data_IF_851653850902
#
_entry.id   IF_851653850902
#
_cell.length_a   1.000
_cell.length_b   1.000
_cell.length_c   1.000
_cell.angle_alpha   90.00
_cell.angle_beta   90.00
_cell.angle_gamma   90.00
#
_symmetry.space_group_name_H-M   'P 1'
#
loop_
_entity.id
_entity.type
_entity.pdbx_description
1 polymer ?
#
# COMPACT_ATOMS: atom_id res chain seq x y z
N UNK A 1 25.52 20.85 -10.18
CA UNK A 1 26.95 21.74 -10.16
C UNK A 1 27.82 21.51 -11.45
N UNK A 2 29.21 20.64 -10.76
CA UNK A 2 29.97 20.39 -11.63
C UNK A 2 29.76 19.90 -13.35
N UNK A 3 28.83 19.47 -13.97
CA UNK A 3 28.50 19.35 -15.24
C UNK A 3 27.97 20.69 -15.60
N UNK A 4 27.88 21.30 -15.22
CA UNK A 4 27.31 22.86 -15.37
C UNK A 4 28.41 23.85 -15.68
N UNK A 5 29.39 24.26 -14.50
CA UNK A 5 30.68 24.67 -14.51
C UNK A 5 31.82 24.02 -15.47
N UNK A 6 31.39 22.53 -16.17
CA UNK A 6 32.25 21.68 -17.02
C UNK A 6 31.73 22.24 -18.58
N UNK A 7 30.21 22.76 -18.83
CA UNK A 7 29.80 22.79 -19.96
C UNK A 7 29.63 24.44 -20.37
N UNK A 8 29.59 25.52 -19.40
CA UNK A 8 29.52 26.64 -19.54
C UNK A 8 30.02 27.21 -18.30
N UNK A 9 31.00 27.56 -18.18
CA UNK A 9 31.49 28.52 -16.66
C UNK A 9 31.24 29.03 -15.97
N UNK A 10 31.07 30.38 -17.43
CA UNK A 10 30.07 31.71 -16.91
C UNK A 10 28.68 31.33 -17.01
N UNK A 11 28.22 30.31 -16.79
CA UNK A 11 26.75 30.12 -16.15
C UNK A 11 26.42 30.19 -15.27
N UNK A 12 25.55 31.81 -14.64
CA UNK A 12 25.28 32.51 -13.21
C UNK A 12 23.89 31.49 -13.02
N UNK A 13 24.09 30.53 -11.90
CA UNK A 13 22.93 29.90 -12.09
C UNK A 13 22.68 29.44 -10.88
N UNK A 14 21.51 29.40 -9.93
CA UNK A 14 21.52 28.50 -8.63
C UNK A 14 20.33 27.15 -8.61
N UNK A 15 21.12 26.61 -7.85
CA UNK A 15 20.76 24.63 -7.86
C UNK A 15 19.52 24.59 -6.35
N UNK A 16 18.40 24.93 -6.51
CA UNK A 16 17.47 23.87 -5.78
C UNK A 16 16.86 22.92 -5.57
N UNK A 17 16.62 22.47 -4.48
CA UNK A 17 15.95 20.73 -4.19
C UNK A 17 14.40 21.31 -3.84
N UNK A 18 13.67 21.14 -4.33
CA UNK A 18 12.10 21.17 -4.37
C UNK A 18 11.56 19.82 -4.53
N UNK A 19 11.36 18.79 -3.56
CA UNK A 19 11.02 17.50 -3.17
C UNK A 19 9.22 17.61 -3.60
N UNK A 20 8.53 16.83 -4.23
CA UNK A 20 7.11 16.86 -4.67
C UNK A 20 6.70 15.84 -3.17
N UNK A 21 5.45 16.29 -2.71
CA UNK A 21 4.70 14.74 -1.34
C UNK A 21 3.59 14.91 -1.93
N UNK A 22 3.32 14.47 -3.45
CA UNK A 22 2.51 14.00 -4.02
C UNK A 22 1.72 12.81 -3.70
N UNK A 23 -0.05 12.39 -3.68
CA UNK A 23 -0.35 11.25 -3.33
C UNK A 23 -0.92 11.10 -4.95
N UNK A 24 -0.59 10.27 -5.85
CA UNK A 24 -1.27 9.76 -7.19
C UNK A 24 -2.56 9.52 -6.78
N UNK A 25 -3.79 9.88 -7.62
CA UNK A 25 -5.32 9.64 -7.68
C UNK A 25 -5.26 10.95 -6.82
N UNK A 26 -4.61 11.79 -6.01
CA UNK A 26 -5.08 13.35 -5.01
C UNK A 26 -4.14 14.10 -5.92
N UNK A 27 -3.16 13.95 -6.78
CA UNK A 27 -1.83 14.97 -6.80
C UNK A 27 -2.68 16.66 -6.99
N UNK A 28 -3.52 16.75 -7.97
CA UNK A 28 -4.14 18.13 -7.90
C UNK A 28 -4.34 18.86 -6.53
N UNK A 29 -5.12 18.14 -5.70
CA UNK A 29 -5.65 18.28 -3.74
C UNK A 29 -4.14 18.56 -3.46
N UNK A 30 -3.93 17.52 -3.01
CA UNK A 30 -2.34 17.68 -2.14
C UNK A 30 -1.39 19.02 -2.83
N UNK A 31 -1.14 19.17 -4.26
CA UNK A 31 -0.50 20.65 -4.38
C UNK A 31 -1.30 21.75 -4.45
N UNK A 32 -2.29 21.79 -4.38
CA UNK A 32 -3.30 23.38 -4.35
C UNK A 32 -3.15 23.27 -2.67
N UNK A 33 -3.45 22.49 -1.84
CA UNK A 33 -3.56 22.37 -0.69
C UNK A 33 -2.52 21.62 0.18
N UNK A 34 -1.09 22.01 -0.07
CA UNK A 34 0.07 20.98 0.63
C UNK A 34 0.24 21.31 2.18
N UNK A 35 0.37 19.91 3.36
CA UNK A 35 0.84 20.93 4.30
C UNK A 35 2.04 21.69 4.63
N UNK A 36 2.66 21.45 3.19
CA UNK A 36 4.14 21.97 3.52
C UNK A 36 4.53 21.65 2.24
N UNK A 37 5.86 23.12 1.81
CA UNK A 37 6.79 22.98 0.65
C UNK A 37 8.05 23.39 1.14
N UNK A 38 8.78 22.22 0.78
CA UNK A 38 10.52 22.26 1.21
C UNK A 38 11.02 22.98 0.50
N UNK A 39 11.85 23.54 0.57
CA UNK A 39 12.87 24.15 -0.37
C UNK A 39 14.56 24.40 0.00
N UNK A 40 15.53 23.55 -0.40
CA UNK A 40 16.60 23.40 -0.08
C UNK A 40 17.44 24.08 -1.42
N UNK A 41 17.91 24.88 -0.36
CA UNK A 41 19.21 25.68 -1.64
C UNK A 41 20.36 26.48 -0.55
N UNK A 42 21.42 26.72 -1.52
CA UNK A 42 22.86 27.18 -0.73
C UNK A 42 22.87 28.55 -1.12
N UNK A 43 22.45 29.20 -2.67
CA UNK A 43 22.16 30.54 -3.09
C UNK A 43 21.05 31.19 -2.05
N UNK A 44 21.50 32.26 -1.27
CA UNK A 44 20.23 33.19 -1.10
C UNK A 44 19.07 34.08 -1.92
N UNK A 45 19.92 34.09 -3.36
CA UNK A 45 19.17 34.77 -4.58
C UNK A 45 18.23 33.72 -4.67
N UNK A 46 18.13 32.24 -4.73
CA UNK A 46 16.85 31.45 -4.91
C UNK A 46 15.86 31.78 -3.74
N UNK A 47 15.77 31.96 -2.77
CA UNK A 47 14.91 31.85 -2.03
C UNK A 47 13.85 33.02 -1.82
N UNK A 48 13.86 33.80 -2.85
CA UNK A 48 12.68 35.37 -3.40
C UNK A 48 12.50 34.65 -4.20
N UNK A 49 13.02 34.07 -5.58
CA UNK A 49 12.29 33.33 -6.86
C UNK A 49 11.84 32.51 -6.28
N UNK A 50 12.08 31.27 -5.33
CA UNK A 50 11.17 30.24 -5.19
C UNK A 50 9.38 30.78 -4.48
N UNK A 51 9.76 31.41 -3.31
CA UNK A 51 8.39 32.24 -2.85
C UNK A 51 7.46 33.06 -3.79
N UNK A 52 8.10 33.81 -4.58
CA UNK A 52 7.26 34.54 -6.00
C UNK A 52 6.58 33.31 -6.67
N UNK A 53 7.11 31.98 -6.49
CA UNK A 53 6.54 30.88 -7.34
C UNK A 53 5.34 29.83 -6.64
N UNK A 54 5.22 30.29 -5.11
CA UNK A 54 4.54 29.28 -4.50
C UNK A 54 3.27 30.30 -4.16
N UNK A 55 3.58 31.85 -4.27
CA UNK A 55 2.88 32.54 -3.64
C UNK A 55 1.29 32.68 -4.17
N UNK A 56 1.35 32.36 -5.52
CA UNK A 56 -0.27 32.46 -6.36
C UNK A 56 -0.91 31.37 -5.20
N UNK A 57 -0.02 30.29 -4.47
CA UNK A 57 -1.51 28.86 -4.05
C UNK A 57 -2.24 29.55 -2.98
N UNK A 58 -1.79 30.50 -2.33
CA UNK A 58 -2.29 30.83 -1.23
C UNK A 58 -2.11 32.52 -1.07
N UNK A 59 -3.60 32.40 -0.65
CA UNK A 59 -3.90 34.17 -0.17
C UNK A 59 -3.15 34.86 1.02
N UNK A 60 -2.61 34.03 1.67
CA UNK A 60 -1.92 34.76 2.71
C UNK A 60 -0.30 34.32 2.75
N UNK A 61 0.15 32.66 3.04
CA UNK A 61 1.30 32.87 3.47
C UNK A 61 1.05 31.03 2.73
N UNK A 62 2.12 30.66 1.80
CA UNK A 62 2.42 29.12 1.82
C UNK A 62 2.90 28.68 2.84
N UNK A 63 2.97 26.96 3.10
CA UNK A 63 3.69 26.81 4.18
C UNK A 63 5.08 26.14 4.04
N UNK A 64 6.09 27.34 3.74
CA UNK A 64 7.26 27.29 3.19
C UNK A 64 8.12 26.80 4.07
N UNK A 65 8.77 25.95 4.04
CA UNK A 65 10.17 25.56 5.01
C UNK A 65 11.66 25.62 3.67
N UNK A 66 12.74 26.81 4.36
CA UNK A 66 13.50 26.96 3.68
C UNK A 66 14.77 26.10 4.29
N UNK A 67 15.53 25.38 3.94
CA UNK A 67 16.55 24.21 4.62
C UNK A 67 17.76 24.29 3.55
N UNK A 68 18.73 23.52 4.20
CA UNK A 68 19.95 23.34 3.02
C UNK A 68 19.52 22.54 1.78
N UNK A 69 20.39 22.23 1.10
CA UNK A 69 19.69 21.26 0.06
C UNK A 69 19.84 19.97 -0.03
N UNK A 70 21.01 19.69 0.51
CA UNK A 70 21.35 17.87 1.04
C UNK A 70 19.78 17.59 2.31
N UNK A 71 19.63 18.58 3.03
CA UNK A 71 18.69 18.56 4.07
C UNK A 71 17.08 18.35 3.44
N UNK A 72 16.80 19.48 2.69
CA UNK A 72 15.60 19.09 1.71
C UNK A 72 15.78 17.68 0.99
N UNK A 73 16.48 17.22 0.53
CA UNK A 73 16.83 16.07 -0.36
C UNK A 73 16.46 15.22 0.85
N UNK A 74 17.15 14.94 1.91
CA UNK A 74 16.93 14.03 3.00
C UNK A 74 15.63 13.62 3.63
N UNK A 75 14.85 15.12 3.82
CA UNK A 75 13.61 15.16 4.50
C UNK A 75 12.71 14.39 2.89
N UNK A 76 13.16 14.17 2.16
CA UNK A 76 12.16 13.08 1.39
C UNK A 76 11.75 12.12 1.35
N UNK A 77 13.21 11.38 1.52
CA UNK A 77 13.60 10.04 1.90
C UNK A 77 12.67 9.41 3.13
N UNK A 78 13.53 10.35 4.45
CA UNK A 78 13.42 9.57 5.08
C UNK A 78 11.11 9.67 5.77
N UNK A 79 10.91 11.24 5.28
CA UNK A 79 9.19 10.98 4.85
C UNK A 79 8.74 9.88 4.50
N UNK A 80 9.04 9.48 3.11
CA UNK A 80 8.74 8.01 3.08
C UNK A 80 9.16 7.10 3.55
N UNK A 81 10.07 7.17 4.09
CA UNK A 81 10.83 5.98 4.71
C UNK A 81 10.18 5.92 6.08
N UNK A 82 9.52 6.61 6.44
CA UNK A 82 8.97 6.43 8.27
C UNK A 82 7.25 6.46 7.57
N UNK A 83 6.56 6.57 6.59
CA UNK A 83 5.31 6.54 6.29
C UNK A 83 5.47 4.65 5.43
N UNK A 84 6.16 4.25 5.05
CA UNK A 84 6.18 3.23 4.73
C UNK A 84 6.69 1.67 6.32
N UNK A 85 7.46 2.15 6.94
CA UNK A 85 7.92 1.81 8.34
C UNK A 85 5.84 1.94 9.20
N UNK A 86 5.68 3.04 9.00
CA UNK A 86 4.41 3.11 9.58
C UNK A 86 3.42 1.36 9.35
N UNK A 87 3.36 1.47 8.06
CA UNK A 87 2.54 0.34 7.54
C UNK A 87 2.89 -1.11 7.48
N UNK A 88 4.64 -0.82 7.59
CA UNK A 88 5.13 -1.73 7.89
C UNK A 88 4.71 -2.59 9.70
N UNK A 89 4.75 -1.82 10.20
CA UNK A 89 4.75 -1.91 12.05
C UNK A 89 2.96 -2.41 12.18
N UNK A 90 2.26 -1.62 11.56
CA UNK A 90 0.92 -1.73 11.74
C UNK A 90 0.82 -3.50 11.42
N UNK A 91 1.16 -3.63 9.89
CA UNK A 91 1.09 -5.32 9.49
C UNK A 91 1.78 -6.25 10.22
N UNK A 92 2.50 -6.11 10.72
CA UNK A 92 3.38 -7.04 12.04
C UNK A 92 2.20 -7.16 13.08
N UNK A 93 1.82 -6.12 13.42
CA UNK A 93 0.84 -6.10 14.77
C UNK A 93 -0.70 -6.67 13.99
N UNK A 94 -0.52 -6.51 12.96
CA UNK A 94 -1.79 -7.44 12.69
C UNK A 94 -1.55 -8.87 12.71
N UNK A 95 -0.52 -9.01 12.41
CA UNK A 95 -0.03 -10.92 12.39
C UNK A 95 -0.05 -11.38 13.57
N UNK A 96 0.38 -10.19 14.74
CA UNK A 96 -0.22 -10.66 16.34
C UNK A 96 -1.50 -10.77 16.48
N UNK A 97 -2.20 -10.04 16.19
CA UNK A 97 -3.28 -9.74 16.00
C UNK A 97 -3.86 -11.06 16.18
N UNK A 98 -4.14 -11.78 15.22
CA UNK A 98 -4.49 -12.76 14.66
C UNK A 98 -4.13 -14.19 15.61
N UNK A 99 -3.10 -14.12 16.40
CA UNK A 99 -2.35 -15.03 17.40
C UNK A 99 -2.83 -14.82 18.58
N UNK A 100 -3.09 -13.44 18.75
CA UNK A 100 -3.45 -13.32 20.10
C UNK A 100 -5.56 -13.37 20.71
N UNK A 101 -6.16 -13.22 19.42
CA UNK A 101 -7.33 -13.18 19.39
C UNK A 101 -7.58 -11.57 19.29
N UNK A 102 -6.90 -10.75 19.21
CA UNK A 102 -6.85 -8.77 18.70
C UNK A 102 -7.46 -8.90 17.48
N UNK A 103 -7.91 -7.52 17.57
CA UNK A 103 -8.42 -6.41 16.15
C UNK A 103 -7.68 -5.81 15.91
N UNK A 104 -6.93 -5.43 15.04
CA UNK A 104 -5.76 -4.68 13.68
C UNK A 104 -6.45 -3.41 14.23
N UNK A 105 -7.95 -3.34 13.34
CA UNK A 105 -8.39 -2.05 13.37
C UNK A 105 -8.56 -1.36 14.69
N UNK A 106 -9.31 -1.89 16.14
CA UNK A 106 -9.44 -1.32 16.90
C UNK A 106 -7.67 -0.75 17.70
N UNK A 107 -6.62 -1.77 17.34
CA UNK A 107 -5.60 -1.66 18.01
C UNK A 107 -5.24 -0.10 17.10
N UNK A 108 -5.22 0.01 16.19
CA UNK A 108 -4.94 1.14 15.25
C UNK A 108 -5.31 2.26 15.23
N UNK A 109 -7.14 2.09 15.84
CA UNK A 109 -7.39 3.17 16.15
C UNK A 109 -7.15 3.61 17.75
N UNK A 110 -6.67 2.59 18.33
CA UNK A 110 -6.24 3.01 19.98
C UNK A 110 -5.14 4.02 20.13
N UNK A 111 -4.11 3.47 19.23
CA UNK A 111 -2.85 3.63 19.24
C UNK A 111 -2.88 5.53 18.25
N UNK A 112 -4.41 5.53 17.04
CA UNK A 112 -3.92 6.67 16.72
C UNK A 112 -4.96 7.63 17.19
N UNK A 113 -4.97 7.72 18.06
CA UNK A 113 -6.00 8.49 18.89
C UNK A 113 -4.95 9.71 19.86
N UNK A 114 -3.80 9.28 20.06
CA UNK A 114 -2.57 9.67 20.15
C UNK A 114 -2.32 10.34 19.44
N UNK A 115 -2.00 11.86 19.49
CA UNK A 115 -1.69 13.22 19.15
C UNK A 115 -0.26 12.99 18.51
N UNK A 116 0.49 12.26 18.94
CA UNK A 116 1.76 12.05 18.72
C UNK A 116 1.79 10.88 17.66
N UNK A 117 1.66 9.92 17.25
CA UNK A 117 1.24 8.82 16.15
C UNK A 117 0.63 9.74 15.39
N UNK A 118 -0.82 9.35 15.09
CA UNK A 118 -1.68 9.96 14.23
C UNK A 118 -2.23 8.46 13.76
N UNK A 119 -3.42 9.21 13.45
CA UNK A 119 -4.56 7.71 12.30
C UNK A 119 -3.77 7.14 11.30
N UNK A 120 -3.26 8.55 10.35
CA UNK A 120 -3.11 8.05 9.29
C UNK A 120 -1.94 6.21 9.05
N UNK A 121 -1.85 6.14 7.94
CA UNK A 121 -1.09 5.02 7.77
C UNK A 121 -0.99 4.42 8.36
N UNK A 122 -1.82 3.89 9.36
CA UNK A 122 -1.94 2.81 10.06
C UNK A 122 -3.23 1.87 9.84
N UNK A 123 -3.69 1.29 8.68
CA UNK A 123 -4.41 0.31 7.85
C UNK A 123 -3.34 -0.99 7.35
N UNK A 124 -3.67 -2.04 8.30
CA UNK A 124 -3.21 -2.92 8.08
C UNK A 124 -3.96 -3.47 6.38
N UNK A 125 -2.99 -4.53 5.66
CA UNK A 125 -3.37 -4.66 4.48
C UNK A 125 -2.03 -5.75 3.57
N UNK A 126 -2.30 -5.91 2.43
CA UNK A 126 -1.08 -6.95 1.70
C UNK A 126 0.10 -6.83 1.95
N UNK A 127 1.05 -5.18 2.48
CA UNK A 127 1.95 -4.59 2.13
C UNK A 127 1.98 -3.44 1.00
N UNK A 128 3.01 -2.40 1.10
CA UNK A 128 2.97 -1.13 0.15
C UNK A 128 3.14 -1.67 -1.17
N UNK A 129 3.41 -1.01 -1.82
CA UNK A 129 3.78 -1.13 -3.15
C UNK A 129 3.63 0.53 -4.07
N UNK A 130 3.56 0.72 -5.60
CA UNK A 130 3.78 1.81 -6.03
C UNK A 130 5.38 2.57 -6.49
N UNK A 131 5.08 3.68 -6.96
CA UNK A 131 7.02 4.02 -7.80
C UNK A 131 7.71 4.65 -6.45
N UNK A 132 6.80 5.29 -5.01
CA UNK A 132 7.43 6.09 -4.10
C UNK A 132 8.33 5.04 -2.96
N UNK A 133 7.46 4.70 -2.31
CA UNK A 133 7.96 4.05 -1.07
C UNK A 133 9.01 2.90 -1.73
N UNK A 134 8.91 2.24 -2.53
CA UNK A 134 9.84 0.80 -2.36
C UNK A 134 10.86 1.15 -3.01
N UNK A 135 11.07 1.93 -4.11
CA UNK A 135 12.35 2.49 -4.46
C UNK A 135 12.95 3.60 -3.57
N UNK A 136 11.72 4.30 -3.08
CA UNK A 136 12.97 5.19 -1.86
C UNK A 136 13.10 5.15 -1.10
N UNK A 137 12.39 3.70 -0.30
CA UNK A 137 12.97 3.23 1.30
C UNK A 137 14.89 2.16 0.46
N UNK A 138 14.50 1.70 -0.54
CA UNK A 138 15.72 0.70 -0.95
C UNK A 138 16.64 1.82 -1.57
N UNK A 139 16.76 3.48 -2.15
CA UNK A 139 17.54 4.09 -2.30
C UNK A 139 18.00 4.94 -0.69
N UNK A 140 17.10 5.04 -0.23
CA UNK A 140 17.77 5.74 1.42
C UNK A 140 18.69 4.13 2.15
N UNK A 141 18.36 3.00 1.98
CA UNK A 141 19.03 2.08 2.61
C UNK A 141 20.31 2.35 1.60
N UNK A 142 20.56 2.22 0.09
CA UNK A 142 21.35 2.20 -0.13
C UNK A 142 22.63 3.06 0.14
N UNK A 143 22.34 4.43 -0.05
CA UNK A 143 22.89 5.87 0.08
C UNK A 143 23.85 5.69 1.83
N UNK A 144 22.66 4.80 2.58
CA UNK A 144 22.43 4.53 4.00
C UNK A 144 23.97 3.64 4.06
N UNK A 145 24.32 2.77 3.78
CA UNK A 145 25.27 1.74 3.13
C UNK A 145 25.78 2.31 2.67
N UNK A 146 26.31 3.32 1.96
CA UNK A 146 27.67 4.29 0.72
C UNK A 146 28.65 5.04 1.43
N UNK A 147 27.36 5.43 3.20
CA UNK A 147 28.18 5.82 3.77
C UNK A 147 28.07 5.35 5.28
N UNK A 148 28.38 4.43 5.07
CA UNK A 148 28.85 3.66 6.29
C UNK A 148 27.91 3.85 7.76
N UNK A 149 26.72 4.37 7.34
CA UNK A 149 25.26 4.16 8.27
C UNK A 149 24.44 3.85 8.28
N UNK A 150 24.43 2.33 8.71
CA UNK A 150 23.01 1.84 8.57
C UNK A 150 21.86 1.99 9.32
N UNK A 151 20.28 2.49 8.08
CA UNK A 151 18.92 2.78 8.69
C UNK A 151 18.13 1.30 8.75
N UNK A 152 19.14 0.58 10.19
CA UNK A 152 18.81 -1.21 10.39
C UNK A 152 16.97 -0.91 10.48
N UNK A 153 15.91 0.25 10.92
CA UNK A 153 14.60 -0.07 10.81
C UNK A 153 14.10 0.21 9.48
N UNK A 154 14.44 0.61 8.38
CA UNK A 154 14.14 0.74 7.08
C UNK A 154 14.61 -0.56 6.50
N UNK A 155 15.89 -1.07 6.87
CA UNK A 155 16.32 -2.46 5.96
C UNK A 155 15.55 -3.36 6.26
N UNK A 156 15.13 -3.57 7.70
CA UNK A 156 14.03 -4.48 7.88
C UNK A 156 12.41 -4.22 7.53
N UNK A 157 12.21 -2.69 7.56
CA UNK A 157 10.62 -2.32 7.19
C UNK A 157 10.48 -2.97 5.54
N UNK A 158 11.36 -3.06 4.93
CA UNK A 158 11.90 -3.44 3.60
C UNK A 158 11.64 -5.03 3.42
N UNK A 159 12.18 -5.34 4.42
CA UNK A 159 12.62 -7.16 3.96
C UNK A 159 11.30 -7.68 4.74
N UNK A 160 10.34 -7.19 5.87
CA UNK A 160 8.81 -7.48 5.92
C UNK A 160 7.99 -7.08 4.98
N UNK A 161 8.30 -6.04 4.54
CA UNK A 161 6.98 -5.80 3.12
C UNK A 161 7.28 -7.16 2.46
N UNK A 162 8.06 -7.25 1.88
CA UNK A 162 8.26 -8.15 0.37
C UNK A 162 7.79 -9.49 0.83
N UNK A 163 8.11 -9.80 2.25
CA UNK A 163 7.92 -11.51 2.68
C UNK A 163 6.35 -11.42 3.00
N UNK A 164 5.48 -10.18 3.68
CA UNK A 164 4.28 -9.98 3.64
C UNK A 164 3.43 -10.02 2.43
N UNK A 165 3.73 -9.76 1.46
CA UNK A 165 3.06 -9.82 -0.13
C UNK A 165 2.81 -11.25 0.12
N UNK A 166 4.39 -12.30 -0.39
CA UNK A 166 4.15 -13.70 -0.40
C UNK A 166 3.32 -14.53 0.90
N UNK A 167 3.25 -13.55 2.13
CA UNK A 167 2.60 -14.34 2.85
C UNK A 167 1.03 -14.60 2.89
N UNK A 168 0.59 -13.48 2.29
CA UNK A 168 -1.06 -12.96 1.72
C UNK A 168 -1.41 -13.99 0.75
N UNK A 169 -0.82 -14.21 0.13
CA UNK A 169 -1.13 -16.05 -0.94
C UNK A 169 -1.34 -16.86 -0.31
N UNK A 170 -0.41 -17.12 1.07
CA UNK A 170 -0.59 -18.13 1.68
C UNK A 170 -1.58 -18.26 2.89
N UNK A 171 -2.36 -16.90 3.12
CA UNK A 171 -3.38 -16.73 3.74
C UNK A 171 -4.71 -17.01 2.89
N UNK A 172 -4.85 -16.76 1.61
CA UNK A 172 -6.11 -17.16 0.29
C UNK A 172 -6.06 -18.78 0.22
N UNK A 173 -4.80 -19.23 0.58
CA UNK A 173 -4.48 -20.93 -0.09
C UNK A 173 -4.97 -21.32 1.08
N UNK A 174 -4.69 -20.97 2.77
CA UNK A 174 -5.50 -21.52 3.73
C UNK A 174 -6.93 -21.80 3.71
N UNK A 175 -7.79 -20.44 3.08
CA UNK A 175 -9.06 -20.06 2.91
C UNK A 175 -9.74 -20.92 1.98
N UNK A 176 -9.04 -21.75 1.19
CA UNK A 176 -9.06 -22.86 0.07
C UNK A 176 -8.82 -24.29 0.62
N UNK A 177 -8.95 -24.42 1.64
CA UNK A 177 -8.44 -25.78 2.87
C UNK A 177 -6.74 -26.40 2.46
N UNK A 178 -6.17 -25.25 2.34
CA UNK A 178 -4.99 -25.82 2.53
C UNK A 178 -4.36 -26.27 0.82
N UNK A 179 -4.69 -26.69 -0.18
CA UNK A 179 -4.35 -27.07 -1.36
C UNK A 179 -5.36 -26.12 -2.46
N UNK A 180 -4.14 -25.29 -3.52
CA UNK A 180 -4.86 -24.64 -3.94
C UNK A 180 -4.57 -25.45 -5.82
N UNK A 181 -3.94 -26.02 -5.84
CA UNK A 181 -3.95 -26.83 -7.10
C UNK A 181 -5.30 -26.83 -7.62
N UNK A 182 -5.10 -26.54 -9.25
CA UNK A 182 -6.75 -26.11 -9.83
C UNK A 182 -7.83 -25.70 -9.58
N UNK A 183 -7.79 -25.31 -8.19
CA UNK A 183 -9.17 -23.89 -8.06
C UNK A 183 -8.47 -22.71 -8.53
N UNK A 184 -10.13 -22.65 -8.87
CA UNK A 184 -9.68 -20.83 -9.28
C UNK A 184 -9.91 -19.61 -7.78
N UNK A 185 -9.34 -18.92 -8.58
CA UNK A 185 -9.22 -17.73 -7.16
C UNK A 185 -9.58 -15.94 -8.10
N UNK A 186 -10.52 -15.79 -7.91
CA UNK A 186 -10.85 -14.37 -8.12
C UNK A 186 -9.93 -13.54 -7.77
N UNK A 187 -9.69 -12.30 -8.25
CA UNK A 187 -8.81 -11.60 -7.33
C UNK A 187 -9.65 -10.00 -7.63
N UNK A 188 -9.87 -9.66 -6.70
CA UNK A 188 -10.34 -7.81 -6.99
C UNK A 188 -9.31 -6.82 -6.59
N UNK A 189 -8.87 -5.93 -7.71
CA UNK A 189 -7.96 -5.20 -7.71
C UNK A 189 -6.17 -5.45 -7.78
N UNK A 190 -5.83 -5.38 -8.65
CA UNK A 190 -4.69 -5.58 -9.26
C UNK A 190 -3.32 -4.31 -9.17
N UNK A 191 -3.94 -2.97 -8.66
CA UNK A 191 -3.58 -1.78 -9.11
C UNK A 191 -2.53 -1.69 -7.46
N UNK A 192 -1.51 -0.89 -6.95
CA UNK A 192 -1.22 -0.92 -5.39
C UNK A 192 -1.97 -0.09 -4.60
N UNK A 193 -2.60 0.73 -4.96
CA UNK A 193 -4.04 1.36 -4.21
C UNK A 193 -4.92 1.78 -5.68
N UNK A 194 -5.83 2.16 -5.07
CA UNK A 194 -7.39 2.15 -6.11
C UNK A 194 -6.77 3.66 -6.59
N UNK A 195 -7.94 4.27 -7.85
CA UNK A 195 -7.77 5.87 -8.29
C UNK A 195 -6.60 5.72 -8.94
N UNK A 196 -5.80 5.06 -9.46
CA UNK A 196 -5.08 4.58 -10.51
C UNK A 196 -4.77 3.52 -11.02
N UNK A 197 -4.29 3.77 -12.61
CA UNK A 197 -3.99 2.44 -13.12
C UNK A 197 -2.23 1.91 -12.92
N UNK A 198 -1.50 2.45 -11.83
CA UNK A 198 -0.36 2.13 -11.85
C UNK A 198 -0.52 0.65 -10.82
N UNK A 199 0.70 0.04 -11.71
CA UNK A 199 0.92 -1.28 -10.92
C UNK A 199 2.43 -1.73 -10.75
N UNK A 200 3.34 -0.63 -10.10
CA UNK A 200 4.87 -0.62 -10.10
C UNK A 200 4.70 -1.16 -8.47
N UNK A 201 5.24 -2.30 -8.57
CA UNK A 201 5.78 -2.67 -7.00
C UNK A 201 4.39 -3.15 -6.43
N UNK A 202 2.89 -3.33 -7.21
CA UNK A 202 1.79 -3.84 -6.45
C UNK A 202 1.87 -5.26 -5.50
N UNK A 203 1.20 -5.24 -4.46
CA UNK A 203 1.13 -6.47 -3.83
C UNK A 203 0.54 -7.86 -4.48
N UNK A 204 -0.18 -7.28 -5.62
CA UNK A 204 -1.30 -8.21 -6.48
C UNK A 204 -0.09 -8.97 -7.55
N UNK A 205 0.94 -7.92 -7.93
CA UNK A 205 2.06 -8.86 -8.32
C UNK A 205 2.57 -10.37 -7.89
N UNK A 206 3.23 -10.05 -6.87
CA UNK A 206 3.75 -11.29 -5.75
C UNK A 206 2.27 -11.95 -5.57
N UNK A 207 0.90 -11.85 -4.80
CA UNK A 207 0.36 -12.60 -4.50
C UNK A 207 -0.29 -13.12 -5.71
N UNK A 208 -0.17 -13.09 -7.08
CA UNK A 208 -0.65 -13.85 -8.08
C UNK A 208 0.34 -14.82 -8.66
N UNK A 209 1.69 -14.56 -8.33
CA UNK A 209 2.63 -15.10 -8.64
C UNK A 209 2.50 -16.46 -7.55
N UNK A 210 2.52 -15.93 -6.46
CA UNK A 210 2.90 -17.20 -5.12
C UNK A 210 1.58 -18.32 -5.60
N UNK A 211 0.20 -18.16 -5.86
CA UNK A 211 -0.86 -18.46 -6.29
C UNK A 211 -0.71 -19.24 -7.59
N UNK A 212 -0.28 -18.72 -8.52
CA UNK A 212 0.00 -19.77 -9.60
C UNK A 212 1.28 -20.79 -9.37
N UNK A 213 2.65 -20.23 -8.47
CA UNK A 213 3.08 -20.98 -8.28
C UNK A 213 2.63 -22.60 -7.44
N UNK A 214 1.86 -22.39 -6.31
CA UNK A 214 0.51 -23.20 -5.84
C UNK A 214 -0.21 -23.79 -6.25
N UNK A 215 0.03 -23.54 -8.02
CA UNK A 215 -0.67 -24.21 -8.90
C UNK A 215 -3.00 -23.78 -9.58
N UNK A 216 -2.52 -22.49 -8.58
CA UNK A 216 -4.14 -21.66 -8.70
C UNK A 216 -4.39 -21.50 -10.05
N UNK A 217 -5.58 -21.21 -10.61
CA UNK A 217 -6.04 -20.59 -11.59
C UNK A 217 -6.90 -19.16 -11.14
N UNK A 218 -6.25 -17.98 -11.55
CA UNK A 218 -6.52 -16.59 -11.16
C UNK A 218 -7.31 -16.15 -12.12
N UNK A 219 -8.46 -15.82 -11.48
CA UNK A 219 -9.00 -14.56 -12.71
C UNK A 219 -8.98 -12.91 -12.08
N UNK A 220 -8.33 -12.17 -12.40
CA UNK A 220 -7.89 -10.76 -12.52
C UNK A 220 -9.39 -9.92 -12.79
N UNK A 221 -9.36 -8.81 -12.14
CA UNK A 221 -10.13 -7.72 -12.36
C UNK A 221 -9.67 -6.83 -11.82
N UNK A 222 -9.57 -5.43 -12.66
CA UNK A 222 -9.52 -4.12 -11.79
C UNK A 222 -10.15 -2.86 -12.84
N UNK A 223 -10.63 -1.65 -12.13
CA UNK A 223 -11.17 -1.08 -12.72
C UNK A 223 -10.27 -0.44 -13.73
N UNK A 224 -9.22 0.13 -13.45
CA UNK A 224 -8.94 1.10 -14.18
C UNK A 224 -6.72 0.72 -14.97
N UNK A 225 -6.70 -0.46 -13.71
CA UNK A 225 -5.19 -1.29 -14.06
C UNK A 225 -5.03 -2.13 -15.38
N UNK A 226 -5.95 -2.93 -15.90
CA UNK A 226 -5.72 -4.48 -16.45
C UNK A 226 -4.92 -3.77 -17.68
N UNK A 227 -4.70 -2.88 -18.52
CA UNK A 227 -4.03 -2.80 -19.63
C UNK A 227 -2.52 -2.82 -18.87
N UNK A 228 -2.37 -2.13 -17.77
CA UNK A 228 -1.00 -2.42 -17.71
C UNK A 228 -0.66 -3.98 -16.40
N UNK A 229 -1.41 -4.04 -15.94
CA UNK A 229 -1.30 -5.22 -15.25
C UNK A 229 -1.28 -6.22 -16.59
N UNK A 230 -1.67 -6.58 -17.59
CA UNK A 230 -1.61 -7.51 -18.48
C UNK A 230 0.13 -7.33 -18.99
N UNK A 231 1.08 -6.43 -18.82
CA UNK A 231 2.39 -6.26 -19.29
C UNK A 231 2.96 -6.82 -18.32
N UNK A 232 2.56 -6.82 -17.27
CA UNK A 232 3.67 -7.24 -15.65
C UNK A 232 3.30 -8.79 -15.16
N UNK A 233 1.83 -9.02 -15.27
CA UNK A 233 1.31 -10.69 -14.85
C UNK A 233 0.94 -11.55 -16.01
N UNK A 234 1.50 -12.20 -16.17
CA UNK A 234 1.35 -13.47 -17.01
C UNK A 234 0.46 -14.43 -16.71
N UNK A 235 -0.22 -15.20 -17.39
CA UNK A 235 -0.81 -16.40 -17.13
C UNK A 235 -2.18 -16.31 -16.39
N UNK A 236 -2.38 -15.36 -16.12
CA UNK A 236 -3.87 -15.08 -15.67
C UNK A 236 -4.65 -15.01 -16.45
N UNK A 237 -6.55 -14.96 -16.09
CA UNK A 237 -7.21 -14.41 -16.76
C UNK A 237 -8.05 -12.86 -16.53
N UNK A 238 -7.62 -11.87 -17.24
CA UNK A 238 -8.37 -10.95 -17.00
C UNK A 238 -9.88 -10.22 -17.77
N UNK A 239 -10.90 -10.57 -16.69
CA UNK A 239 -12.19 -9.82 -17.05
C UNK A 239 -13.01 -8.70 -16.94
N UNK A 240 -13.86 -8.52 -17.30
CA UNK A 240 -14.41 -7.36 -17.47
C UNK A 240 -15.18 -6.40 -16.28
N UNK A 241 -15.40 -7.49 -15.21
CA UNK A 241 -16.12 -7.46 -13.91
C UNK A 241 -15.68 -8.23 -12.74
N UNK A 242 -15.92 -7.72 -11.53
CA UNK A 242 -15.92 -8.23 -10.14
C UNK A 242 -16.80 -10.03 -10.42
N UNK A 243 -17.85 -9.42 -10.61
CA UNK A 243 -18.77 -10.67 -10.76
C UNK A 243 -18.43 -11.76 -12.26
N UNK A 244 -17.81 -11.94 -13.12
CA UNK A 244 -17.11 -12.46 -14.31
C UNK A 244 -15.92 -13.07 -13.12
N UNK A 245 -15.05 -12.51 -12.21
CA UNK A 245 -14.14 -12.98 -11.73
C UNK A 245 -14.69 -14.19 -10.78
N UNK A 246 -15.76 -13.66 -10.08
CA UNK A 246 -16.07 -15.07 -9.20
C UNK A 246 -16.61 -16.07 -9.91
N UNK A 247 -17.29 -16.18 -10.93
CA UNK A 247 -17.53 -17.17 -11.95
C UNK A 247 -17.26 -18.22 -11.63
N UNK A 248 -17.74 -19.41 -10.91
CA UNK A 248 -16.99 -21.10 -10.49
C UNK A 248 -15.90 -21.11 -9.88
N UNK A 249 -15.12 -19.34 -9.04
CA UNK A 249 -14.18 -19.27 -7.65
C UNK A 249 -14.59 -20.00 -6.72
N UNK A 250 -13.23 -20.98 -6.10
CA UNK A 250 -13.34 -21.76 -4.98
C UNK A 250 -13.06 -20.65 -3.67
N UNK A 251 -12.61 -19.06 -4.39
CA UNK A 251 -12.66 -18.18 -3.80
C UNK A 251 -12.15 -16.69 -4.04
N UNK A 252 -13.05 -15.91 -3.70
CA UNK A 252 -12.74 -14.27 -3.65
C UNK A 252 -11.62 -13.48 -2.84
N UNK A 253 -10.75 -13.25 -3.64
CA UNK A 253 -9.77 -12.54 -2.78
C UNK A 253 -9.61 -10.49 -3.27
N UNK A 254 -9.53 -10.02 -2.32
CA UNK A 254 -9.69 -8.65 -2.47
C UNK A 254 -8.35 -7.95 -1.75
N UNK A 255 -7.31 -7.56 -2.95
CA UNK A 255 -6.48 -6.97 -2.64
C UNK A 255 -6.57 -5.57 -2.55
N UNK A 256 -6.82 -4.61 -3.26
CA UNK A 256 -7.13 -3.44 -3.51
C UNK A 256 -8.81 -2.86 -3.37
N UNK A 257 -8.28 -1.87 -2.16
CA UNK A 257 -9.55 -1.34 -1.99
C UNK A 257 -10.36 -0.36 -2.73
N UNK A 258 -10.80 -0.47 -3.55
CA UNK A 258 -11.80 0.37 -4.82
C UNK A 258 -12.84 0.22 -4.24
N UNK A 259 -13.57 1.77 -3.96
CA UNK A 259 -14.83 2.15 -3.62
C UNK A 259 -15.82 1.30 -4.26
N UNK A 260 -15.60 0.61 -5.67
CA UNK A 260 -16.74 -0.28 -6.37
C UNK A 260 -16.90 -1.51 -5.43
N UNK A 261 -15.88 -2.02 -4.65
CA UNK A 261 -15.79 -3.51 -4.35
C UNK A 261 -16.32 -3.28 -2.66
N UNK A 262 -16.98 -1.91 -2.35
CA UNK A 262 -17.20 -2.28 -0.91
C UNK A 262 -18.49 -2.22 -0.72
N UNK A 263 -19.36 -2.27 -2.40
CA UNK A 263 -20.64 -2.32 -2.20
C UNK A 263 -20.85 -3.85 -3.42
N UNK A 264 -20.25 -4.94 -3.21
CA UNK A 264 -20.88 -5.67 -4.38
C UNK A 264 -22.22 -6.67 -3.10
N UNK A 265 -22.68 -7.48 -4.48
CA UNK A 265 -24.17 -8.09 -4.53
C UNK A 265 -23.64 -9.46 -3.54
N UNK A 266 -23.42 -9.83 -2.46
CA UNK A 266 -23.51 -10.98 -1.96
C UNK A 266 -24.46 -11.87 -2.57
N UNK A 267 -25.73 -11.52 -2.89
CA UNK A 267 -26.22 -12.62 -2.92
C UNK A 267 -26.23 -12.88 -4.64
N UNK A 268 -25.92 -12.23 -5.83
CA UNK A 268 -25.26 -12.59 -6.62
C UNK A 268 -23.76 -13.42 -6.53
N UNK A 269 -23.07 -13.30 -5.60
CA UNK A 269 -21.67 -13.41 -6.03
C UNK A 269 -22.07 -14.75 -5.38
N UNK A 270 -22.92 -15.27 -4.19
CA UNK A 270 -23.29 -16.45 -3.96
C UNK A 270 -23.79 -17.56 -5.35
N UNK A 271 -24.26 -17.11 -5.92
CA UNK A 271 -25.15 -17.60 -7.33
C UNK A 271 -23.76 -18.20 -8.06
N UNK A 272 -22.99 -17.55 -8.42
CA UNK A 272 -21.88 -17.93 -9.57
C UNK A 272 -20.65 -17.99 -8.98
N UNK A 273 -20.41 -18.24 -7.56
CA UNK A 273 -18.89 -18.52 -6.85
C UNK A 273 -19.66 -20.30 -6.73
N UNK A 274 -18.11 -21.33 -6.77
CA UNK A 274 -18.37 -22.30 -6.79
C UNK A 274 -18.93 -22.59 -4.74
N UNK A 275 -17.57 -21.72 -4.26
CA UNK A 275 -17.89 -21.98 -2.75
C UNK A 275 -17.44 -20.39 -2.40
N UNK A 276 -19.28 -19.99 -1.27
CA UNK A 276 -18.74 -18.51 -0.92
C UNK A 276 -17.61 -18.01 0.39
N UNK A 277 -16.23 -18.07 -0.40
CA UNK A 277 -15.30 -17.90 0.50
C UNK A 277 -14.76 -16.43 -0.04
N UNK A 278 -14.38 -15.20 0.62
CA UNK A 278 -13.75 -14.16 0.67
C UNK A 278 -12.98 -13.66 1.58
N UNK A 279 -11.49 -13.58 1.06
CA UNK A 279 -10.66 -13.32 1.48
C UNK A 279 -10.17 -11.67 1.23
N UNK A 280 -10.31 -10.99 2.52
CA UNK A 280 -10.40 -9.70 2.30
C UNK A 280 -9.37 -9.36 3.15
N UNK A 281 -8.30 -8.60 2.04
CA UNK A 281 -6.91 -8.09 2.52
C UNK A 281 -6.73 -6.74 2.52
N UNK A 282 -7.67 -5.97 2.58
CA UNK A 282 -8.11 -4.84 2.73
C UNK A 282 -8.64 -4.24 4.41
N UNK A 283 -9.83 -5.54 4.51
CA UNK A 283 -10.28 -5.19 5.63
C UNK A 283 -11.32 -4.21 5.52
N UNK A 284 -11.87 -3.88 3.96
CA UNK A 284 -13.12 -3.24 3.91
C UNK A 284 -14.78 -3.21 4.17
N UNK A 285 -14.63 -4.75 4.31
CA UNK A 285 -16.01 -5.09 5.45
C UNK A 285 -15.78 -5.62 6.52
N UNK A 286 -16.98 -5.40 7.76
CA UNK A 286 -17.26 -6.18 8.71
C UNK A 286 -16.99 -7.48 8.84
N UNK A 287 -17.10 -8.22 9.53
CA UNK A 287 -16.68 -9.94 9.95
C UNK A 287 -18.49 -10.13 9.52
N UNK A 288 -18.79 -9.63 10.89
CA UNK A 288 -20.44 -10.05 10.97
C UNK A 288 -21.34 -9.81 9.52
N UNK A 289 -20.96 -8.83 8.82
CA UNK A 289 -22.14 -8.63 8.09
C UNK A 289 -21.76 -9.86 6.60
N UNK A 290 -20.34 -9.94 6.37
CA UNK A 290 -20.10 -10.87 5.47
C UNK A 290 -20.32 -12.62 6.02
N UNK A 291 -20.30 -12.74 6.87
CA UNK A 291 -20.89 -13.80 7.80
C UNK A 291 -22.28 -14.16 7.47
N UNK A 292 -23.16 -13.49 7.66
CA UNK A 292 -24.58 -12.80 7.64
C UNK A 292 -25.14 -13.07 6.03
N UNK A 293 -23.92 -13.16 5.16
CA UNK A 293 -24.34 -13.36 3.60
C UNK A 293 -23.91 -14.86 3.61
N UNK A 294 -23.38 -15.66 4.38
CA UNK A 294 -23.17 -17.01 4.47
C UNK A 294 -21.97 -17.04 3.72
N UNK A 295 -21.21 -16.31 3.83
CA UNK A 295 -19.77 -16.34 3.16
C UNK A 295 -18.69 -16.87 4.66
N UNK A 296 -17.60 -17.65 4.15
CA UNK A 296 -16.17 -18.07 4.81
C UNK A 296 -15.53 -16.93 4.46
N UNK A 297 -15.26 -16.09 5.87
CA UNK A 297 -14.45 -14.89 5.68
C UNK A 297 -13.17 -15.04 6.42
N UNK A 298 -12.32 -14.32 5.73
CA UNK A 298 -11.04 -14.20 5.98
C UNK A 298 -10.31 -12.81 6.39
N UNK A 299 -9.82 -12.15 7.21
CA UNK A 299 -9.56 -10.62 6.37
C UNK A 299 -7.82 -10.44 7.55
N UNK A 300 -7.73 -9.40 7.49
CA UNK A 300 -6.00 -9.30 8.17
C UNK A 300 -6.26 -8.64 9.51
N UNK A 301 -5.42 -9.24 10.39
CA UNK A 301 -4.93 -8.78 12.11
C UNK A 301 -6.35 -8.86 12.63
N UNK A 302 -7.35 -9.89 12.50
CA UNK A 302 -8.36 -10.14 13.24
C UNK A 302 -8.70 -11.52 13.41
N UNK A 303 -8.13 -11.55 14.59
CA UNK A 303 -8.55 -13.11 15.86
C UNK A 303 -9.67 -13.62 15.48
N UNK A 304 -10.07 -14.48 14.99
CA UNK A 304 -11.72 -15.46 15.32
C UNK A 304 -11.47 -15.83 16.68
N UNK A 305 -12.76 -15.70 17.32
CA UNK A 305 -12.63 -16.14 18.68
C UNK A 305 -13.44 -17.17 18.90
N UNK A 306 -13.10 -17.97 18.04
CA UNK A 306 -13.62 -19.76 17.56
C UNK A 306 -12.63 -20.44 19.00
N UNK A 307 -11.67 -19.76 19.26
CA UNK A 307 -10.47 -20.45 20.15
C UNK A 307 -11.00 -19.93 21.53
N UNK A 308 -11.60 -18.91 21.66
CA UNK A 308 -12.78 -18.47 23.18
C UNK A 308 -13.42 -19.35 23.97
N UNK A 309 -14.58 -20.14 22.92
CA UNK A 309 -15.54 -20.77 23.30
C UNK A 309 -15.58 -22.21 23.45
N UNK A 310 -14.04 -22.71 22.86
CA UNK A 310 -13.66 -24.00 23.26
C UNK A 310 -12.78 -24.06 25.09
N UNK A 311 -12.18 -22.57 25.27
CA UNK A 311 -11.68 -22.32 26.48
C UNK A 311 -12.86 -22.17 27.48
N UNK A 312 -13.84 -20.94 27.09
CA UNK A 312 -14.67 -21.34 27.92
C UNK A 312 -15.67 -22.29 28.84
N UNK A 313 -15.69 -23.36 27.79
CA UNK A 313 -16.56 -24.66 27.64
C UNK A 313 -15.86 -25.62 29.17
N UNK A 314 -14.35 -25.48 29.21
CA UNK A 314 -13.47 -26.38 29.41
C UNK A 314 -13.16 -25.45 30.94
N UNK A 315 -13.74 -24.52 31.40
CA UNK A 315 -13.37 -23.76 33.34
C UNK A 315 -15.02 -24.20 33.86
#
# INVERSE_FOLDING_TARGET
ERIIRETNPEADVAVVSNPEFLREGAAIDDFKRPDRIVIGYEDERAREVMTEVYRPLYLNQAPLLFTKRRTSELIKYAGNAFLAMKITFINEIADLCEKVGADVQQVARGIGLDGRIGGKFLHAGPGYGGSCFPKDTLALVKTAQDYDSPVRLIETTVAVNDTRKRAMARKVIAAVGGDARGKTVAVLGLTFKPMTDDMRDSPAISIIQALQDAGAKVRGFDPEGMDNARKLIDGIAYVGSAYEAAEGADALCIVTEWNEFRALDFPRLKTVMKAPVLVDLRNIYRPEEIERHGFAYTSVGRGTTLAGQVAEAAE
#
